data_IF_950660735799
#
_entry.id   IF_950660735799
#
_cell.length_a   1.000
_cell.length_b   1.000
_cell.length_c   1.000
_cell.angle_alpha   90.00
_cell.angle_beta   90.00
_cell.angle_gamma   90.00
#
_symmetry.space_group_name_H-M   'P 1'
#
loop_
_entity.id
_entity.type
_entity.pdbx_description
1 polymer ?
#
# COMPACT_ATOMS: atom_id res chain seq x y z
N UNK A 1 16.46 65.19 -0.77
CA UNK A 1 15.78 63.94 -1.30
C UNK A 1 16.33 62.60 -0.47
N UNK A 2 14.79 62.14 0.36
CA UNK A 2 15.23 61.34 1.26
C UNK A 2 15.22 59.64 1.04
N UNK A 3 16.74 58.91 1.09
CA UNK A 3 16.42 57.58 0.92
C UNK A 3 16.03 56.65 1.66
N UNK A 4 14.47 55.79 0.93
CA UNK A 4 13.78 55.23 1.55
C UNK A 4 14.44 54.03 1.66
N UNK A 5 14.45 53.03 2.95
CA UNK A 5 14.77 51.84 3.35
C UNK A 5 13.99 50.81 3.23
N UNK A 6 14.47 49.58 2.52
CA UNK A 6 13.86 48.59 2.18
C UNK A 6 12.82 48.14 3.30
N UNK A 7 12.08 48.13 3.37
CA UNK A 7 10.39 46.92 3.89
C UNK A 7 11.21 45.84 4.66
N UNK A 8 12.24 46.13 5.72
CA UNK A 8 11.61 44.46 6.18
C UNK A 8 10.61 43.64 6.52
N UNK A 9 10.43 42.77 5.26
CA UNK A 9 9.86 41.50 5.56
C UNK A 9 10.04 40.55 6.56
N UNK A 10 10.05 41.16 8.34
CA UNK A 10 10.17 40.06 9.47
C UNK A 10 9.02 38.85 9.04
N UNK A 11 9.83 37.64 8.68
CA UNK A 11 9.19 36.38 8.95
C UNK A 11 10.17 35.71 9.83
N UNK A 12 8.35 35.75 11.00
CA UNK A 12 8.48 35.33 12.21
C UNK A 12 7.98 34.08 12.22
N UNK A 13 9.32 33.17 12.46
CA UNK A 13 9.31 31.56 12.84
C UNK A 13 8.94 31.15 14.45
N UNK A 14 7.82 31.21 14.38
CA UNK A 14 7.15 30.43 15.45
C UNK A 14 7.49 29.06 15.82
N UNK A 15 8.37 28.43 16.76
CA UNK A 15 8.37 27.11 17.26
C UNK A 15 6.81 26.34 17.02
N UNK A 16 6.79 24.93 16.08
CA UNK A 16 5.51 24.59 15.82
C UNK A 16 5.37 24.01 17.35
N UNK A 17 4.62 24.80 17.99
CA UNK A 17 4.21 23.96 19.39
C UNK A 17 2.75 23.50 18.93
N UNK A 18 2.55 22.02 19.00
CA UNK A 18 1.25 21.39 18.82
C UNK A 18 0.73 19.96 17.99
N UNK A 19 -0.31 19.73 18.03
CA UNK A 19 -1.15 18.86 16.99
C UNK A 19 -1.25 19.53 15.85
N UNK A 20 -0.42 19.96 14.72
CA UNK A 20 -1.13 20.54 13.56
C UNK A 20 -1.99 19.44 12.95
N UNK A 21 -3.17 18.73 12.95
CA UNK A 21 -3.72 18.41 11.97
C UNK A 21 -3.91 18.37 10.74
N UNK A 22 -3.08 17.26 10.00
CA UNK A 22 -3.55 17.02 8.72
C UNK A 22 -2.90 18.34 7.69
N UNK A 23 -1.86 19.34 7.45
CA UNK A 23 -2.23 19.92 6.78
C UNK A 23 -2.39 20.23 5.31
N UNK A 24 -3.30 19.39 5.04
CA UNK A 24 -3.78 18.90 3.49
C UNK A 24 -3.58 19.74 2.48
N UNK A 25 -3.77 21.51 2.78
CA UNK A 25 -3.58 22.62 2.46
C UNK A 25 -1.68 22.90 2.27
N UNK A 26 -0.83 22.57 3.30
CA UNK A 26 0.26 22.17 2.57
C UNK A 26 0.91 21.14 1.58
N UNK A 27 0.16 20.23 1.69
CA UNK A 27 0.40 19.33 0.89
C UNK A 27 -0.58 19.69 -0.92
N UNK A 28 -0.99 20.45 -0.97
CA UNK A 28 -1.76 21.32 -2.05
C UNK A 28 -0.49 22.50 -2.56
N UNK A 29 -0.37 23.04 -1.60
CA UNK A 29 0.81 24.31 -1.91
C UNK A 29 2.06 23.58 -2.35
N UNK A 30 2.42 22.09 -2.03
CA UNK A 30 3.73 21.61 -2.43
C UNK A 30 3.18 20.66 -3.57
N UNK A 31 2.54 20.18 -4.37
CA UNK A 31 1.92 19.76 -5.14
C UNK A 31 2.84 19.68 -6.73
N UNK A 32 3.54 20.69 -7.16
CA UNK A 32 4.95 20.56 -7.77
C UNK A 32 5.64 19.42 -7.16
N UNK A 33 6.25 20.20 -5.74
CA UNK A 33 7.18 18.45 -5.24
C UNK A 33 6.75 17.11 -5.48
N UNK A 34 5.37 16.96 -5.13
CA UNK A 34 4.67 16.37 -4.80
C UNK A 34 4.53 15.26 -6.74
N UNK A 35 3.99 16.07 -7.55
CA UNK A 35 4.46 15.96 -9.14
C UNK A 35 5.83 15.32 -9.29
N UNK A 36 6.91 16.09 -8.97
CA UNK A 36 8.43 15.48 -9.60
C UNK A 36 8.59 14.70 -8.82
N UNK A 37 8.42 14.07 -7.68
CA UNK A 37 8.35 12.66 -6.67
C UNK A 37 7.83 11.66 -7.34
N UNK A 38 7.11 11.95 -7.99
CA UNK A 38 5.51 10.68 -8.39
C UNK A 38 6.37 10.50 -9.76
N UNK A 39 6.92 11.74 -10.25
CA UNK A 39 7.56 11.36 -12.27
C UNK A 39 8.76 10.64 -12.13
N UNK A 40 9.98 10.93 -10.66
CA UNK A 40 10.92 10.42 -10.50
C UNK A 40 10.64 8.88 -9.90
N UNK A 41 9.70 9.14 -9.43
CA UNK A 41 9.79 7.69 -9.32
C UNK A 41 9.04 6.58 -10.02
N UNK A 42 8.37 6.74 -11.29
CA UNK A 42 7.81 5.99 -12.09
C UNK A 42 8.63 5.94 -12.61
N UNK A 43 10.02 6.95 -12.91
CA UNK A 43 11.41 6.87 -13.62
C UNK A 43 11.96 5.65 -13.60
N UNK A 44 12.47 6.50 -11.62
CA UNK A 44 13.35 5.13 -11.37
C UNK A 44 12.48 3.59 -11.38
N UNK A 45 11.29 3.44 -11.29
CA UNK A 45 10.58 1.95 -11.26
C UNK A 45 10.85 1.29 -12.53
N UNK A 46 10.68 1.83 -13.48
CA UNK A 46 10.47 1.47 -15.21
C UNK A 46 12.00 1.89 -15.77
N UNK A 47 13.00 2.63 -15.40
CA UNK A 47 14.07 2.74 -15.96
C UNK A 47 14.90 1.92 -16.01
N UNK A 48 16.06 1.63 -16.60
CA UNK A 48 17.72 1.15 -16.93
C UNK A 48 17.18 -0.58 -16.43
N UNK A 49 16.11 -1.09 -16.89
CA UNK A 49 15.81 -2.48 -17.15
C UNK A 49 15.40 -2.61 -18.91
N UNK A 50 15.36 -3.86 -19.31
CA UNK A 50 15.46 -4.41 -20.80
C UNK A 50 13.77 -4.36 -20.84
N UNK A 51 13.05 -4.76 -19.88
CA UNK A 51 11.74 -4.97 -19.51
C UNK A 51 10.70 -4.28 -19.18
N UNK A 52 11.14 -2.93 -18.63
CA UNK A 52 10.53 -1.53 -17.77
C UNK A 52 8.98 -2.27 -17.85
N UNK A 53 8.20 -1.26 -17.72
CA UNK A 53 6.81 -1.86 -17.67
C UNK A 53 6.42 -3.25 -17.35
N UNK A 54 6.91 -3.84 -18.14
CA UNK A 54 6.56 -5.47 -18.25
C UNK A 54 7.05 -5.99 -16.91
N UNK A 55 7.77 -5.29 -16.22
CA UNK A 55 8.19 -5.98 -14.68
C UNK A 55 6.84 -6.08 -13.87
N UNK A 56 5.86 -4.58 -13.81
CA UNK A 56 4.67 -4.86 -13.47
C UNK A 56 4.06 -5.85 -13.53
N UNK A 57 3.46 -6.69 -14.91
CA UNK A 57 2.91 -7.71 -15.51
C UNK A 57 3.84 -8.67 -14.76
N UNK A 58 4.91 -9.16 -14.66
CA UNK A 58 5.97 -10.37 -14.56
C UNK A 58 5.80 -10.45 -13.24
N UNK A 59 5.93 -9.95 -12.48
CA UNK A 59 6.42 -10.00 -11.14
C UNK A 59 4.75 -11.25 -10.43
N UNK A 60 3.55 -10.49 -11.02
CA UNK A 60 2.36 -11.14 -10.35
C UNK A 60 2.19 -12.17 -11.21
N UNK A 61 2.48 -12.07 -12.22
CA UNK A 61 2.70 -13.42 -13.20
C UNK A 61 2.99 -14.30 -12.53
N UNK A 62 4.39 -14.31 -12.42
CA UNK A 62 5.28 -15.01 -12.46
C UNK A 62 4.93 -15.83 -10.78
N UNK A 63 4.97 -14.85 -9.56
CA UNK A 63 4.36 -15.51 -8.17
C UNK A 63 3.21 -16.19 -8.08
N UNK A 64 1.67 -15.90 -9.34
CA UNK A 64 0.87 -16.58 -9.78
C UNK A 64 1.07 -18.09 -10.28
N UNK A 65 2.47 -18.21 -11.02
CA UNK A 65 2.62 -19.38 -12.02
C UNK A 65 3.38 -20.10 -10.68
N UNK A 66 4.30 -19.60 -9.83
CA UNK A 66 5.07 -20.61 -8.96
C UNK A 66 3.67 -20.94 -7.75
N UNK A 67 3.12 -20.31 -7.42
CA UNK A 67 1.79 -20.57 -6.59
C UNK A 67 0.70 -21.80 -7.42
N UNK A 68 0.53 -21.49 -8.25
CA UNK A 68 -0.34 -22.55 -9.10
C UNK A 68 -0.29 -24.11 -9.01
N UNK A 69 1.51 -23.72 -9.52
CA UNK A 69 2.22 -25.31 -9.75
C UNK A 69 2.32 -25.50 -8.46
N UNK A 70 2.92 -25.11 -7.36
CA UNK A 70 2.82 -25.93 -5.96
C UNK A 70 1.58 -26.09 -5.31
N UNK A 71 0.99 -25.08 -5.37
CA UNK A 71 -0.39 -25.56 -4.54
C UNK A 71 -1.47 -25.94 -5.38
N UNK A 72 -1.93 -25.76 -6.32
CA UNK A 72 -2.73 -26.23 -7.39
C UNK A 72 -2.70 -27.15 -7.89
N UNK A 73 -1.28 -27.66 -8.55
CA UNK A 73 -0.82 -28.70 -9.46
C UNK A 73 -0.29 -29.88 -8.30
N UNK A 74 0.52 -29.54 -7.87
CA UNK A 74 1.56 -30.50 -6.27
C UNK A 74 0.36 -30.56 -5.41
N UNK A 75 -0.31 -30.03 -4.69
CA UNK A 75 -0.84 -30.25 -3.54
C UNK A 75 -2.18 -29.88 -3.39
N UNK A 76 -2.96 -29.85 -4.48
CA UNK A 76 -4.47 -29.99 -4.92
C UNK A 76 -5.10 -28.87 -4.07
N UNK A 77 -4.91 -28.13 -3.39
CA UNK A 77 -5.39 -27.51 -2.48
C UNK A 77 -7.07 -26.71 -3.23
N UNK A 78 -8.21 -26.51 -2.49
CA UNK A 78 -9.85 -26.52 -2.83
C UNK A 78 -9.26 -25.14 -3.17
N UNK A 79 -9.77 -24.75 -4.46
CA UNK A 79 -9.95 -22.99 -4.73
C UNK A 79 -12.16 -22.65 -5.53
N UNK A 80 -12.47 -23.64 -4.30
CA UNK A 80 -13.83 -23.09 -4.31
C UNK A 80 -14.90 -23.27 -5.77
N UNK A 81 -14.50 -23.88 -6.61
CA UNK A 81 -15.08 -24.22 -8.10
C UNK A 81 -14.62 -23.50 -9.14
N UNK A 82 -13.32 -22.51 -8.77
CA UNK A 82 -12.75 -21.31 -10.23
C UNK A 82 -11.34 -22.23 -10.11
N UNK A 83 -10.94 -21.96 -11.26
CA UNK A 83 -9.14 -22.21 -11.69
C UNK A 83 -8.22 -21.47 -10.80
N UNK A 84 -7.38 -22.45 -10.25
CA UNK A 84 -6.73 -22.23 -9.18
C UNK A 84 -5.70 -20.76 -9.56
N UNK A 85 -5.26 -20.64 -10.86
CA UNK A 85 -4.63 -19.34 -11.45
C UNK A 85 -5.63 -18.27 -11.11
N UNK A 86 -6.09 -18.44 -11.30
CA UNK A 86 -7.20 -16.77 -11.67
C UNK A 86 -7.23 -16.77 -10.07
N UNK A 87 -7.84 -17.76 -9.15
CA UNK A 87 -8.21 -17.60 -7.80
C UNK A 87 -7.11 -17.11 -6.92
N UNK A 88 -5.66 -17.45 -7.13
CA UNK A 88 -4.69 -16.94 -6.87
C UNK A 88 -4.21 -15.60 -6.82
N UNK A 89 -4.30 -15.15 -8.34
CA UNK A 89 -4.37 -13.79 -9.23
C UNK A 89 -4.89 -13.00 -8.12
N UNK A 90 -6.20 -13.30 -8.47
CA UNK A 90 -6.97 -12.13 -7.65
C UNK A 90 -6.75 -11.86 -6.71
N UNK A 91 -6.25 -12.55 -5.71
CA UNK A 91 -5.58 -12.04 -4.09
C UNK A 91 -4.55 -11.89 -4.38
N UNK A 92 -3.79 -11.83 -5.03
CA UNK A 92 -2.20 -11.45 -5.22
C UNK A 92 -1.94 -10.17 -5.41
N UNK A 93 -3.47 -9.56 -6.15
CA UNK A 93 -3.24 -8.46 -6.66
C UNK A 93 -3.30 -6.74 -5.62
N UNK A 94 -4.17 -7.17 -4.62
CA UNK A 94 -4.39 -6.09 -3.49
C UNK A 94 -3.43 -6.38 -2.16
N UNK A 95 -2.94 -7.52 -2.23
CA UNK A 95 -1.57 -8.16 -1.37
C UNK A 95 -0.47 -7.12 -1.56
N UNK A 96 0.07 -7.61 -2.88
CA UNK A 96 0.90 -6.61 -4.23
C UNK A 96 0.80 -4.73 -3.65
N UNK A 97 -0.48 -4.41 -4.14
CA UNK A 97 -0.04 -3.23 -3.99
C UNK A 97 0.02 -2.73 -2.66
N UNK A 98 -0.66 -3.78 -1.07
CA UNK A 98 -0.32 -3.30 0.02
C UNK A 98 1.17 -3.35 0.78
N UNK A 99 1.99 -4.66 -0.07
CA UNK A 99 3.18 -4.95 0.26
C UNK A 99 3.78 -4.15 -0.30
N UNK A 100 3.55 -3.37 -1.58
CA UNK A 100 4.35 -2.23 -1.99
C UNK A 100 4.44 -1.15 -1.88
N UNK A 101 3.18 -0.65 -0.87
CA UNK A 101 2.68 0.64 -0.07
C UNK A 101 3.81 0.50 0.94
N UNK A 102 3.69 -0.59 1.88
CA UNK A 102 4.47 -0.91 2.97
C UNK A 102 6.19 -1.03 3.14
N UNK A 103 6.32 -1.14 2.18
CA UNK A 103 7.78 -1.40 1.75
C UNK A 103 8.43 -0.26 1.35
N UNK A 104 7.46 0.64 0.15
CA UNK A 104 8.02 1.87 -0.06
C UNK A 104 7.87 2.89 1.04
N UNK A 105 6.89 2.69 1.05
CA UNK A 105 6.77 4.40 2.97
C UNK A 105 7.37 4.35 3.18
N UNK A 106 7.86 2.89 4.30
CA UNK A 106 8.69 2.46 5.35
C UNK A 106 9.94 2.89 5.01
N UNK A 107 10.35 2.92 3.51
CA UNK A 107 12.01 3.38 3.28
C UNK A 107 12.15 4.73 3.13
N UNK A 108 11.06 5.21 2.59
CA UNK A 108 10.79 6.46 2.19
C UNK A 108 11.65 7.39 2.59
N UNK A 109 11.50 7.75 3.84
CA UNK A 109 12.06 8.95 4.76
C UNK A 109 13.87 8.55 4.09
N UNK A 110 14.17 7.13 4.64
CA UNK A 110 15.53 7.05 4.40
C UNK A 110 15.97 7.44 2.52
N UNK A 111 15.70 6.68 1.86
CA UNK A 111 15.38 7.27 0.35
C UNK A 111 15.66 8.53 0.01
N UNK A 112 15.40 9.62 0.72
CA UNK A 112 15.25 11.01 0.26
C UNK A 112 15.57 11.57 1.55
N UNK A 113 16.56 10.81 2.13
CA UNK A 113 17.30 11.53 3.17
C UNK A 113 17.79 12.54 2.74
N UNK A 114 18.40 13.16 1.74
CA UNK A 114 19.18 14.15 0.77
C UNK A 114 18.40 15.48 0.70
N UNK A 115 17.24 14.84 0.20
CA UNK A 115 16.05 16.02 0.05
C UNK A 115 15.68 16.83 1.33
N UNK A 116 15.09 15.83 2.78
CA UNK A 116 14.31 15.89 3.61
C UNK A 116 15.22 16.77 4.75
N UNK A 117 16.68 16.61 4.28
CA UNK A 117 17.65 17.41 5.09
C UNK A 117 17.94 18.87 4.25
N UNK A 118 17.50 19.45 2.95
CA UNK A 118 18.03 20.41 2.48
C UNK A 118 16.65 21.09 2.25
N UNK A 119 15.84 20.52 2.19
CA UNK A 119 14.45 21.54 1.59
C UNK A 119 13.28 21.14 3.36
N UNK A 120 13.04 22.27 3.53
CA UNK A 120 11.36 21.80 4.02
C UNK A 120 10.40 21.54 3.58
N UNK A 121 9.67 20.69 3.55
CA UNK A 121 8.37 20.09 2.83
C UNK A 121 7.59 19.07 3.56
N UNK A 122 6.63 19.02 3.67
CA UNK A 122 5.67 18.00 4.13
C UNK A 122 5.68 16.49 3.96
N UNK A 123 6.77 15.92 5.07
CA UNK A 123 7.20 14.56 4.96
C UNK A 123 6.39 13.45 4.47
N UNK A 124 4.71 13.92 4.26
CA UNK A 124 3.96 12.70 4.02
C UNK A 124 3.77 12.73 2.55
N UNK A 125 4.60 13.61 1.71
CA UNK A 125 4.68 13.61 0.16
C UNK A 125 4.89 12.79 -0.23
N UNK A 126 6.30 12.05 0.18
CA UNK A 126 7.04 10.95 -0.17
C UNK A 126 6.48 9.23 -0.22
N UNK A 127 5.54 9.28 1.07
CA UNK A 127 4.89 7.85 1.10
C UNK A 127 3.85 8.36 0.10
N UNK A 128 3.11 9.55 0.11
CA UNK A 128 1.73 9.35 -1.12
C UNK A 128 2.47 9.35 -2.93
N UNK A 129 4.09 9.89 -2.64
CA UNK A 129 4.21 9.74 -4.02
C UNK A 129 4.46 8.18 -4.40
N UNK A 130 4.92 7.39 -3.15
CA UNK A 130 4.55 5.66 -3.50
C UNK A 130 3.28 5.39 -4.12
N UNK A 131 2.33 5.82 -3.26
CA UNK A 131 0.96 5.62 -3.33
C UNK A 131 0.25 5.52 -4.95
N UNK A 132 0.67 6.73 -5.64
CA UNK A 132 0.27 7.01 -6.92
C UNK A 132 1.47 5.51 -7.75
N UNK A 133 2.75 5.27 -7.57
CA UNK A 133 3.02 4.61 -8.43
C UNK A 133 2.94 3.03 -8.10
N UNK A 134 2.32 2.47 -7.00
CA UNK A 134 2.22 1.25 -6.78
C UNK A 134 0.87 1.03 -7.13
N UNK A 135 -0.21 2.16 -6.87
CA UNK A 135 -1.81 2.55 -7.44
C UNK A 135 -1.28 1.84 -9.41
N UNK A 136 -0.71 2.46 -10.06
CA UNK A 136 -0.43 2.61 -11.32
C UNK A 136 -0.02 0.50 -11.78
N UNK A 137 0.77 0.67 -10.78
CA UNK A 137 1.14 -0.84 -11.00
C UNK A 137 -0.13 -1.62 -10.62
N UNK A 138 -1.03 -1.95 -9.76
CA UNK A 138 -1.94 -2.35 -9.51
C UNK A 138 -2.64 -2.52 -10.37
N UNK A 139 -3.00 -1.41 -11.99
CA UNK A 139 -3.90 -0.67 -12.52
C UNK A 139 -3.21 -1.72 -13.63
N UNK A 140 -2.19 -1.72 -14.29
CA UNK A 140 -1.77 -2.79 -14.94
C UNK A 140 -1.76 -3.83 -14.88
N UNK A 141 -1.91 -4.18 -13.50
CA UNK A 141 -1.92 -5.69 -13.00
C UNK A 141 -3.48 -6.28 -13.27
N UNK A 142 -4.41 -5.06 -13.12
CA UNK A 142 -5.60 -5.51 -13.61
C UNK A 142 -6.46 -6.09 -14.74
N UNK A 143 -5.16 -5.22 -15.35
CA UNK A 143 -5.63 -5.64 -17.09
C UNK A 143 -5.09 -7.08 -17.14
N UNK A 144 -4.46 -6.94 -16.78
CA UNK A 144 -3.84 -8.81 -16.93
C UNK A 144 -5.26 -9.84 -16.44
N UNK A 145 -5.35 -9.54 -15.40
CA UNK A 145 -6.40 -10.06 -14.69
C UNK A 145 -7.84 -10.28 -15.45
N UNK A 146 -7.97 -8.91 -16.07
CA UNK A 146 -9.18 -9.40 -17.08
C UNK A 146 -9.18 -9.83 -18.07
N UNK A 147 -7.57 -9.83 -18.39
CA UNK A 147 -7.42 -10.97 -20.11
C UNK A 147 -7.72 -12.37 -19.00
N UNK A 148 -7.30 -13.00 -18.49
CA UNK A 148 -7.40 -14.05 -17.75
C UNK A 148 -8.82 -13.99 -17.61
N UNK A 149 -9.91 -13.19 -16.95
CA UNK A 149 -11.12 -13.79 -16.71
C UNK A 149 -11.77 -13.85 -18.44
N UNK A 150 -11.36 -12.96 -19.06
CA UNK A 150 -12.16 -13.08 -20.55
C UNK A 150 -11.53 -14.55 -21.13
N UNK A 151 -10.56 -15.15 -20.93
CA UNK A 151 -9.47 -16.64 -21.01
C UNK A 151 -10.32 -17.96 -20.36
N UNK A 152 -11.16 -17.40 -19.02
CA UNK A 152 -11.07 -18.07 -18.26
C UNK A 152 -12.88 -18.33 -18.18
N UNK A 153 -13.45 -17.41 -19.37
CA UNK A 153 -14.91 -17.14 -19.65
C UNK A 153 -15.76 -17.02 -18.20
N UNK A 154 -15.02 -15.95 -17.36
CA UNK A 154 -15.52 -15.57 -16.11
C UNK A 154 -16.34 -14.00 -16.25
N UNK A 155 -17.66 -14.26 -16.28
CA UNK A 155 -18.56 -13.18 -16.16
C UNK A 155 -17.86 -12.23 -15.07
N UNK A 156 -17.82 -10.89 -15.04
CA UNK A 156 -18.33 -10.07 -14.05
C UNK A 156 -19.47 -10.05 -13.88
N UNK A 157 -19.55 -9.50 -12.60
CA UNK A 157 -20.41 -9.41 -11.42
C UNK A 157 -20.55 -8.24 -10.90
N UNK A 158 -21.87 -7.96 -10.40
CA UNK A 158 -22.07 -6.51 -10.05
C UNK A 158 -21.14 -6.47 -8.75
N UNK A 159 -20.13 -7.86 -8.51
CA UNK A 159 -19.67 -6.90 -7.06
C UNK A 159 -18.24 -6.26 -7.48
N UNK A 160 -18.19 -5.88 -8.68
CA UNK A 160 -17.22 -4.73 -9.41
C UNK A 160 -16.94 -3.37 -8.69
N UNK A 161 -18.56 -3.04 -7.92
CA UNK A 161 -18.88 -2.10 -7.90
C UNK A 161 -18.07 -1.91 -6.32
N UNK A 162 -17.70 -2.52 -5.75
CA UNK A 162 -16.75 -2.86 -4.54
C UNK A 162 -15.95 -3.06 -4.53
N UNK A 163 -15.12 -3.27 -5.65
CA UNK A 163 -13.47 -3.13 -6.00
C UNK A 163 -12.80 -1.71 -5.61
N UNK A 164 -13.15 -0.69 -6.12
CA UNK A 164 -12.80 0.69 -5.71
C UNK A 164 -12.51 0.90 -4.17
N UNK A 165 -13.52 0.40 -3.34
CA UNK A 165 -13.59 0.58 -2.25
C UNK A 165 -12.73 -0.41 -1.23
N UNK A 166 -12.56 -1.54 -2.20
CA UNK A 166 -11.31 -2.42 -1.51
C UNK A 166 -10.10 -2.23 -1.82
N UNK A 167 -10.17 -1.53 -3.14
CA UNK A 167 -8.86 -0.89 -3.21
C UNK A 167 -8.52 0.52 -2.07
N UNK A 168 -9.26 1.12 -2.04
CA UNK A 168 -9.13 2.55 -0.88
C UNK A 168 -8.99 1.85 0.55
N UNK A 169 -8.98 0.75 0.90
CA UNK A 169 -9.04 0.21 2.31
C UNK A 169 -7.88 -0.38 2.08
N UNK A 170 -6.76 -1.17 0.96
CA UNK A 170 -5.78 -1.61 0.96
C UNK A 170 -4.55 -0.38 0.83
N UNK A 171 -5.00 0.84 0.27
CA UNK A 171 -4.15 1.57 0.23
C UNK A 171 -3.72 2.34 1.86
N UNK A 172 -5.10 2.79 2.12
CA UNK A 172 -5.15 2.80 3.74
C UNK A 172 -4.69 2.08 4.60
N UNK A 173 -4.55 0.94 4.65
CA UNK A 173 -4.19 -0.11 5.39
C UNK A 173 -2.84 -0.30 4.99
N UNK A 174 -1.98 -0.50 4.05
CA UNK A 174 -0.63 -0.08 3.01
C UNK A 174 0.30 1.21 3.66
N UNK A 175 -0.14 2.21 3.60
CA UNK A 175 -0.19 3.90 4.27
C UNK A 175 0.39 3.80 5.37
N UNK A 176 -0.75 3.53 6.28
CA UNK A 176 -1.01 3.38 7.41
C UNK A 176 0.20 2.55 8.53
N UNK A 177 0.29 1.15 7.56
CA UNK A 177 1.74 0.16 8.58
C UNK A 177 2.67 1.06 7.61
N UNK A 178 3.08 1.27 6.66
CA UNK A 178 4.12 2.12 5.73
C UNK A 178 4.55 3.12 6.63
N UNK A 179 3.81 4.10 7.40
CA UNK A 179 4.06 4.87 8.27
C UNK A 179 4.55 4.54 9.45
N UNK A 180 3.75 3.77 9.93
CA UNK A 180 4.50 3.19 11.38
C UNK A 180 5.71 2.71 11.46
N UNK A 181 6.09 1.88 10.01
CA UNK A 181 7.52 1.39 9.51
C UNK A 181 8.55 2.71 9.56
N UNK A 182 7.96 3.72 8.68
CA UNK A 182 8.65 4.79 8.37
C UNK A 182 9.50 5.19 10.11
N UNK A 183 8.21 5.79 10.80
CA UNK A 183 8.79 6.28 11.77
C UNK A 183 9.68 5.51 12.81
N UNK A 184 9.59 3.80 12.65
CA UNK A 184 10.50 3.19 13.32
C UNK A 184 11.56 2.83 13.02
N UNK A 185 11.77 2.99 11.53
CA UNK A 185 12.89 2.54 10.98
C UNK A 185 14.06 4.16 10.78
N UNK A 186 13.44 5.51 11.26
CA UNK A 186 14.39 6.59 11.43
C UNK A 186 15.11 6.20 12.76
N UNK A 187 14.25 5.28 13.94
CA UNK A 187 14.64 5.25 14.88
C UNK A 187 15.88 4.08 15.08
N UNK A 188 15.53 3.31 14.03
CA UNK A 188 16.28 2.06 14.08
C UNK A 188 16.33 1.04 12.85
N UNK A 189 17.47 1.76 12.20
CA UNK A 189 17.80 1.10 10.36
C UNK A 189 17.55 -0.76 10.31
N UNK A 190 18.08 -1.18 11.45
CA UNK A 190 17.74 -2.63 11.47
C UNK A 190 16.36 -2.78 11.04
N UNK A 191 14.93 -2.03 11.00
CA UNK A 191 13.69 -1.93 10.74
C UNK A 191 13.37 -2.11 9.47
N UNK A 192 14.38 -0.94 8.50
CA UNK A 192 14.43 -1.73 7.50
C UNK A 192 14.90 -3.19 6.61
N UNK A 193 15.97 -3.78 7.24
CA UNK A 193 16.57 -4.91 6.81
C UNK A 193 15.31 -5.93 7.60
N UNK A 194 14.31 -6.15 8.44
CA UNK A 194 13.27 -6.83 8.93
C UNK A 194 11.92 -6.90 7.90
N UNK A 195 12.09 -5.60 7.42
CA UNK A 195 10.71 -5.44 6.67
C UNK A 195 10.42 -6.30 5.22
N UNK A 196 11.05 -6.94 4.85
CA UNK A 196 11.01 -7.96 3.37
C UNK A 196 10.13 -9.57 3.86
N UNK A 197 10.90 -9.40 4.95
CA UNK A 197 10.78 -10.93 5.75
C UNK A 197 9.15 -10.69 6.76
N UNK A 198 9.00 -9.55 7.16
CA UNK A 198 7.72 -9.34 7.86
C UNK A 198 6.44 -9.38 6.70
N UNK A 199 7.06 -8.56 5.90
CA UNK A 199 6.18 -8.46 4.61
C UNK A 199 5.95 -10.28 4.21
N UNK A 200 7.08 -11.00 3.94
CA UNK A 200 6.57 -12.22 3.59
C UNK A 200 6.07 -13.01 4.62
N UNK A 201 5.96 -12.72 5.59
CA UNK A 201 5.22 -13.50 6.74
C UNK A 201 4.06 -13.31 6.41
N UNK A 202 3.83 -12.30 6.58
CA UNK A 202 2.02 -11.70 6.48
C UNK A 202 1.56 -12.22 5.30
N UNK A 203 2.45 -12.54 4.30
CA UNK A 203 1.59 -13.06 2.97
C UNK A 203 0.80 -14.43 3.21
N UNK A 204 1.81 -15.07 4.32
CA UNK A 204 1.09 -16.41 4.37
C UNK A 204 -0.03 -16.13 5.60
N UNK A 205 -0.12 -15.30 6.50
CA UNK A 205 -0.90 -14.97 7.13
C UNK A 205 -2.47 -14.66 6.53
N UNK A 206 -2.39 -14.25 5.23
CA UNK A 206 -3.06 -13.35 4.55
C UNK A 206 -3.61 -14.63 3.76
N UNK A 207 -5.43 -14.91 3.37
CA UNK A 207 -5.67 -16.37 2.75
C UNK A 207 -5.46 -16.14 1.34
N UNK A 208 -4.52 -15.66 0.54
CA UNK A 208 -4.06 -15.27 -0.62
C UNK A 208 -3.77 -16.69 -1.08
N UNK A 209 -3.12 -17.55 -0.90
CA UNK A 209 -2.80 -18.83 -1.25
C UNK A 209 -3.69 -20.06 -0.91
N UNK A 210 -4.60 -19.87 0.32
CA UNK A 210 -5.72 -20.59 0.61
C UNK A 210 -7.05 -19.88 0.27
N UNK A 211 -8.30 -20.68 0.56
CA UNK A 211 -9.35 -20.24 0.55
C UNK A 211 -9.87 -19.81 2.58
N UNK A 212 -10.82 -19.12 3.00
CA UNK A 212 -11.08 -18.78 4.20
C UNK A 212 -11.44 -20.17 4.60
N UNK A 213 -12.46 -20.43 4.03
CA UNK A 213 -13.04 -21.46 4.26
C UNK A 213 -12.43 -22.68 4.98
N UNK A 214 -11.04 -23.01 5.41
CA UNK A 214 -9.68 -23.58 5.67
C UNK A 214 -10.07 -23.31 6.95
N UNK A 215 -10.07 -22.13 7.08
CA UNK A 215 -10.00 -21.90 8.77
C UNK A 215 -10.79 -22.10 9.99
N UNK A 216 -10.84 -23.17 10.74
CA UNK A 216 -11.89 -22.78 12.06
C UNK A 216 -12.09 -21.75 12.80
N UNK A 217 -13.44 -22.27 12.72
CA UNK A 217 -14.41 -20.81 13.41
C UNK A 217 -13.62 -19.80 14.60
N UNK A 218 -12.98 -20.81 15.29
CA UNK A 218 -12.44 -19.99 16.59
C UNK A 218 -11.23 -19.24 16.85
N UNK A 219 -11.06 -19.35 15.58
CA UNK A 219 -9.39 -18.82 14.70
C UNK A 219 -10.14 -17.39 13.69
N UNK A 220 -11.16 -17.57 13.42
CA UNK A 220 -11.84 -16.85 12.35
C UNK A 220 -11.95 -15.25 12.39
N UNK A 221 -12.18 -14.76 13.42
CA UNK A 221 -12.29 -13.21 14.88
C UNK A 221 -10.78 -12.74 14.72
N UNK A 222 -9.98 -13.70 15.17
CA UNK A 222 -8.38 -13.14 14.98
C UNK A 222 -7.75 -12.40 13.80
N UNK A 223 -8.50 -13.83 12.89
CA UNK A 223 -7.68 -13.91 11.67
C UNK A 223 -8.76 -12.43 10.61
N UNK A 224 -9.98 -11.84 11.25
CA UNK A 224 -10.13 -11.25 10.56
C UNK A 224 -10.01 -9.92 11.11
N UNK A 225 -9.16 -9.46 12.28
CA UNK A 225 -8.35 -8.58 12.56
C UNK A 225 -7.66 -8.04 11.71
N UNK A 226 -6.99 -9.04 11.14
CA UNK A 226 -5.67 -8.40 10.05
C UNK A 226 -6.65 -7.50 8.65
N UNK A 227 -6.44 -6.25 8.19
CA UNK A 227 -6.96 -5.73 7.35
C UNK A 227 -6.82 -6.15 6.15
N UNK A 228 -5.64 -6.74 5.53
CA UNK A 228 -5.93 -7.69 3.97
C UNK A 228 -6.83 -9.02 3.84
N UNK A 229 -7.30 -9.27 5.47
CA UNK A 229 -8.43 -10.65 5.15
C UNK A 229 -9.60 -9.93 4.38
N UNK A 230 -10.32 -9.20 4.73
CA UNK A 230 -11.46 -8.37 4.25
C UNK A 230 -11.17 -7.87 3.06
N UNK A 231 -9.84 -7.49 2.77
CA UNK A 231 -10.20 -7.16 1.14
C UNK A 231 -9.80 -8.34 0.14
N UNK A 232 -9.13 -9.75 0.78
CA UNK A 232 -8.78 -10.22 -0.52
C UNK A 232 -10.06 -11.58 -0.39
N UNK A 233 -10.94 -11.28 0.50
CA UNK A 233 -12.17 -12.12 0.72
C UNK A 233 -13.65 -11.62 -0.24
N UNK A 234 -13.29 -9.83 -0.08
CA UNK A 234 -14.21 -9.03 -0.64
C UNK A 234 -13.18 -9.09 -2.16
N UNK A 235 -12.14 -9.39 -2.41
CA UNK A 235 -12.12 -9.02 -4.04
C UNK A 235 -12.32 -10.06 -4.71
N UNK A 236 -12.65 -11.73 -3.66
CA UNK A 236 -12.87 -13.16 -4.51
C UNK A 236 -14.68 -12.86 -4.48
N UNK A 237 -15.02 -12.37 -3.71
CA UNK A 237 -16.89 -12.68 -3.56
C UNK A 237 -17.08 -11.42 -5.10
N UNK A 238 -16.42 -10.00 -5.20
CA UNK A 238 -16.41 -9.56 -6.14
C UNK A 238 -16.30 -10.06 -7.30
N UNK A 239 -15.37 -10.47 -7.52
CA UNK A 239 -15.50 -11.29 -9.05
C UNK A 239 -15.58 -13.01 -9.30
N UNK A 240 -16.12 -13.33 -8.19
CA UNK A 240 -16.44 -14.69 -8.58
C UNK A 240 -17.45 -15.46 -7.65
N UNK A 241 -18.32 -13.95 -7.53
CA UNK A 241 -19.52 -14.68 -6.75
C UNK A 241 -19.84 -15.88 -5.76
N UNK A 242 -18.53 -15.94 -4.56
CA UNK A 242 -18.18 -17.00 -4.23
C UNK A 242 -19.14 -16.35 -2.61
N UNK A 243 -19.91 -17.18 -2.21
CA UNK A 243 -20.97 -17.49 -1.13
C UNK A 243 -20.26 -17.28 0.51
N UNK A 244 -19.64 -15.73 0.11
CA UNK A 244 -19.34 -15.33 1.57
C UNK A 244 -19.55 -14.60 2.52
N UNK A 245 -19.65 -14.55 3.92
CA UNK A 245 -20.15 -13.73 4.76
C UNK A 245 -19.24 -12.35 4.80
N UNK A 246 -18.39 -12.02 4.05
CA UNK A 246 -17.08 -11.31 3.69
C UNK A 246 -17.71 -9.79 4.09
N UNK A 247 -18.81 -9.37 3.82
CA UNK A 247 -19.06 -7.98 4.70
C UNK A 247 -18.89 -7.73 5.89
N UNK A 248 -18.75 -8.78 6.87
CA UNK A 248 -18.09 -8.64 8.29
C UNK A 248 -16.89 -8.70 8.50
N UNK A 249 -16.21 -9.62 7.77
CA UNK A 249 -14.46 -9.31 7.07
C UNK A 249 -14.33 -7.87 7.01
N UNK A 250 -14.99 -7.54 5.75
CA UNK A 250 -14.73 -6.35 4.90
C UNK A 250 -15.15 -5.21 6.02
N UNK A 251 -15.73 -4.69 6.81
CA UNK A 251 -16.35 -4.04 7.35
C UNK A 251 -15.03 -3.91 8.36
N UNK A 252 -14.59 -5.19 9.74
CA UNK A 252 -13.93 -4.99 9.98
C UNK A 252 -12.63 -4.61 9.59
N UNK A 253 -11.96 -5.01 8.20
CA UNK A 253 -10.85 -4.56 7.78
C UNK A 253 -10.51 -3.06 7.59
N UNK A 254 -11.75 -2.64 7.38
CA UNK A 254 -11.96 -1.03 7.49
C UNK A 254 -11.76 -0.28 8.16
N UNK A 255 -12.14 -0.84 9.65
CA UNK A 255 -12.28 0.17 10.67
C UNK A 255 -10.81 -0.47 11.18
N UNK A 256 -10.29 -1.25 10.94
CA UNK A 256 -8.26 -1.63 11.04
C UNK A 256 -7.63 -0.86 10.65
N UNK A 257 -7.71 -0.81 9.15
CA UNK A 257 -7.06 -0.11 8.30
C UNK A 257 -6.96 1.88 8.68
N UNK A 258 -8.54 1.87 8.82
CA UNK A 258 -8.84 3.31 9.32
C UNK A 258 -8.02 3.59 10.30
N UNK A 259 -8.04 2.61 11.54
CA UNK A 259 -7.12 2.95 12.97
C UNK A 259 -5.42 2.84 12.40
N UNK A 260 -5.15 1.80 11.81
CA UNK A 260 -3.53 2.01 11.41
C UNK A 260 -3.34 3.48 10.56
N UNK A 261 -4.08 3.76 9.33
CA UNK A 261 -3.84 5.26 8.99
C UNK A 261 -3.74 5.89 9.99
N UNK A 262 -4.86 6.23 10.90
CA UNK A 262 -5.01 7.26 11.69
C UNK A 262 -3.61 7.09 12.54
N UNK A 263 -3.28 6.39 13.32
CA UNK A 263 -2.09 5.89 14.20
C UNK A 263 -1.08 6.24 13.84
N UNK A 264 -0.84 5.53 12.40
CA UNK A 264 0.23 5.57 11.76
C UNK A 264 1.03 7.16 11.21
N UNK A 265 -0.39 8.16 10.59
CA UNK A 265 -0.15 9.13 10.66
C UNK A 265 0.18 9.81 11.43
N UNK A 266 -0.65 10.03 12.91
CA UNK A 266 0.21 10.53 14.15
C UNK A 266 1.66 10.07 14.90
N UNK A 267 1.84 8.63 14.86
CA UNK A 267 3.36 8.41 14.94
C UNK A 267 4.18 8.97 13.86
N UNK A 268 3.94 8.99 12.74
CA UNK A 268 4.87 9.62 12.09
C UNK A 268 5.39 10.99 11.91
N UNK A 269 4.56 11.89 12.07
CA UNK A 269 4.31 13.32 12.76
C UNK A 269 4.88 13.63 13.93
N UNK A 270 4.92 13.01 14.40
CA UNK A 270 5.51 12.89 16.19
C UNK A 270 7.10 12.69 15.72
N UNK A 271 7.46 11.73 14.64
CA UNK A 271 8.78 11.61 15.02
C UNK A 271 9.65 12.37 14.15
N UNK A 272 8.73 13.19 13.31
CA UNK A 272 9.07 13.70 12.15
C UNK A 272 9.71 15.07 12.96
N UNK A 273 9.12 15.50 14.30
CA UNK A 273 9.66 16.89 15.26
C UNK A 273 10.93 16.52 15.63
N UNK A 274 11.05 14.98 16.14
CA UNK A 274 12.61 14.91 16.66
C UNK A 274 13.56 14.56 15.93
N UNK A 275 13.07 14.33 14.13
CA UNK A 275 14.48 14.37 13.25
C UNK A 275 14.99 15.82 12.63
N UNK A 276 14.02 16.74 13.41
CA UNK A 276 14.56 18.16 13.05
C UNK A 276 15.82 17.92 13.50
N UNK A 277 15.77 17.81 15.33
CA UNK A 277 16.50 18.51 16.35
C UNK A 277 17.80 17.30 16.13
N UNK A 278 17.68 16.15 15.28
CA UNK A 278 18.93 14.89 15.38
C UNK A 278 19.63 15.42 13.99
N UNK A 279 19.65 16.01 13.27
CA UNK A 279 20.27 16.08 11.98
C UNK A 279 21.01 17.47 11.77
#
# INVERSE_FOLDING_TARGET
MTSQAPGNHTTLIEPLQGWEPLKLRDIWEYRELLYFLIWRDIKVSYARTNLGVGWAVLKPVLTMAVFAFIFGWLTRLPSDGVPYPIFVYSALLPWQLFARLVAGSGSSMVANESLVTKVYFPRLIAPLSITVVGTLDFVIAVGVLLGMMWYYQIALTAGVWMLPLLVVVTIAAGLGVGLWIAALNVLCRDIGHAQPFLIQIWLFATPVIYPASLIPEAWRMLYALNPMVGVVEGFREALFKAEGQSGFMVGLSVIVASVLLVSGVYVFNRTEQTIADTV
#
